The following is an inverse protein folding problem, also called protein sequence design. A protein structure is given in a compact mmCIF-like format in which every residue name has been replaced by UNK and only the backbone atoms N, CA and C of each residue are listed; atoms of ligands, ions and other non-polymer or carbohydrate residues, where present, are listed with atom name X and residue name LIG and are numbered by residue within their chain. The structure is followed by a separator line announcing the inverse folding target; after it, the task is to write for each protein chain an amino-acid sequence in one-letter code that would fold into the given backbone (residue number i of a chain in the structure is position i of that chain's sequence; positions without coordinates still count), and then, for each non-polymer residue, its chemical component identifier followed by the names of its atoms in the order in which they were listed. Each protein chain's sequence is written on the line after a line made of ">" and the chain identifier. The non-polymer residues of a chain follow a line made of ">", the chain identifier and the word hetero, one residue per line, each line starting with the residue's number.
data_IF_798241930238
#
_entry.id   IF_798241930238
#
_cell.length_a   1.000
_cell.length_b   1.000
_cell.length_c   1.000
_cell.angle_alpha   90.00
_cell.angle_beta   90.00
_cell.angle_gamma   90.00
#
_symmetry.space_group_name_H-M   'P 1'
#
loop_
_entity.id
_entity.type
_entity.pdbx_description
1 polymer ?
#
# COMPACT_ATOMS: atom_id res chain seq x y z
N UNK A 1 -21.23 -9.68 -12.95
CA UNK A 1 -20.66 -9.34 -11.97
C UNK A 1 -19.24 -9.76 -13.04
N UNK A 2 -18.62 -9.04 -13.94
CA UNK A 2 -17.51 -9.33 -14.58
C UNK A 2 -16.24 -9.40 -13.26
N UNK A 3 -15.72 -10.37 -13.34
CA UNK A 3 -14.31 -11.80 -12.98
C UNK A 3 -13.32 -10.32 -12.49
N UNK A 4 -13.02 -9.80 -11.53
CA UNK A 4 -12.45 -9.10 -10.78
C UNK A 4 -11.25 -9.48 -11.39
N UNK A 5 -10.33 -9.30 -12.36
CA UNK A 5 -8.95 -10.30 -12.10
C UNK A 5 -8.24 -9.18 -11.60
N UNK A 6 -8.56 -8.09 -10.02
CA UNK A 6 -7.53 -7.65 -9.56
C UNK A 6 -7.76 -8.12 -7.80
N UNK A 7 -7.01 -8.38 -7.54
CA UNK A 7 -6.36 -9.09 -6.19
C UNK A 7 -5.73 -7.95 -5.03
N UNK A 8 -6.47 -7.56 -4.46
CA UNK A 8 -6.31 -6.56 -3.09
C UNK A 8 -5.90 -7.80 -2.40
N UNK A 9 -4.28 -7.05 -1.51
CA UNK A 9 -3.96 -7.81 -0.26
C UNK A 9 -3.23 -7.45 0.60
N UNK A 10 -3.11 -7.53 2.00
CA UNK A 10 -2.27 -6.72 3.26
C UNK A 10 -0.81 -7.76 2.70
N UNK A 11 0.35 -7.39 2.99
CA UNK A 11 1.53 -7.37 2.79
C UNK A 11 1.83 -8.81 3.87
N UNK A 12 2.72 -9.25 4.43
CA UNK A 12 3.41 -9.48 5.60
C UNK A 12 4.60 -9.33 5.29
N UNK A 13 5.02 -8.30 5.91
CA UNK A 13 6.48 -7.96 6.21
C UNK A 13 7.77 -8.93 6.83
N UNK A 14 8.27 -9.65 5.99
CA UNK A 14 9.07 -10.54 6.15
C UNK A 14 10.66 -10.91 5.34
N UNK A 15 11.36 -11.23 6.05
CA UNK A 15 12.25 -11.02 5.05
C UNK A 15 12.42 -11.78 4.02
N UNK A 16 11.46 -12.75 4.43
CA UNK A 16 11.03 -13.90 2.56
C UNK A 16 10.41 -13.07 1.69
N UNK A 17 9.76 -12.22 1.97
CA UNK A 17 8.41 -11.80 1.15
C UNK A 17 9.31 -10.63 1.16
N UNK A 18 10.25 -9.96 1.52
CA UNK A 18 10.35 -8.52 0.83
C UNK A 18 11.18 -8.98 -0.33
N UNK A 19 12.05 -9.56 -0.76
CA UNK A 19 12.70 -9.81 -2.02
C UNK A 19 11.70 -9.83 -3.46
N UNK A 20 10.35 -10.42 -3.26
CA UNK A 20 9.45 -10.56 -3.73
C UNK A 20 8.04 -9.61 -4.16
N UNK A 21 8.25 -8.37 -3.40
CA UNK A 21 6.97 -7.48 -2.91
C UNK A 21 8.07 -5.94 -3.75
N UNK A 22 8.96 -5.80 -2.76
CA UNK A 22 9.83 -5.04 -2.80
C UNK A 22 10.35 -4.12 -4.09
N UNK A 23 10.71 -4.70 -4.87
CA UNK A 23 11.51 -4.35 -6.25
C UNK A 23 9.93 -3.91 -7.19
N UNK A 24 9.10 -4.74 -7.10
CA UNK A 24 7.88 -4.10 -7.39
C UNK A 24 6.84 -2.72 -7.23
N UNK A 25 7.13 -2.59 -5.48
CA UNK A 25 6.92 -1.34 -4.79
C UNK A 25 7.65 -0.36 -5.30
N UNK A 26 8.85 -0.20 -5.60
CA UNK A 26 9.63 0.71 -5.71
C UNK A 26 9.29 1.25 -7.14
N UNK A 27 9.01 0.46 -8.12
CA UNK A 27 8.98 0.27 -9.25
C UNK A 27 7.72 1.43 -9.75
N UNK A 28 6.83 0.76 -8.77
CA UNK A 28 5.16 1.14 -9.38
C UNK A 28 5.06 2.62 -7.96
N UNK A 29 6.11 3.04 -6.97
CA UNK A 29 6.31 4.35 -6.45
C UNK A 29 7.18 5.33 -7.37
N UNK A 30 8.17 4.69 -8.16
CA UNK A 30 8.93 5.48 -8.85
C UNK A 30 7.86 6.39 -10.02
N UNK A 31 6.60 5.21 -10.66
CA UNK A 31 6.52 5.50 -12.05
C UNK A 31 5.22 6.73 -11.14
N UNK A 32 4.54 6.32 -10.00
CA UNK A 32 3.49 7.13 -9.33
C UNK A 32 4.24 8.50 -8.96
N UNK A 33 5.34 9.13 -8.93
CA UNK A 33 5.97 10.26 -7.90
C UNK A 33 7.37 10.82 -8.59
N UNK A 34 7.88 9.58 -9.50
CA UNK A 34 8.68 10.93 -10.50
C UNK A 34 9.08 11.55 -10.69
N UNK A 35 7.69 12.24 -11.52
CA UNK A 35 7.29 13.73 -12.14
C UNK A 35 6.86 14.35 -10.80
N UNK A 36 6.74 14.19 -9.81
CA UNK A 36 6.43 14.80 -8.39
C UNK A 36 7.84 15.41 -7.67
N UNK A 37 8.68 14.84 -8.10
CA UNK A 37 10.30 15.70 -7.47
C UNK A 37 10.70 15.13 -6.75
N UNK A 38 10.58 14.10 -6.42
CA UNK A 38 10.20 13.24 -5.31
C UNK A 38 11.50 12.20 -5.41
N UNK A 39 12.73 12.69 -5.12
CA UNK A 39 14.23 12.11 -5.02
C UNK A 39 14.06 10.23 -3.97
N UNK A 40 13.72 10.55 -3.34
CA UNK A 40 14.48 9.78 -1.79
C UNK A 40 13.46 8.48 -1.72
N UNK A 41 12.47 7.93 -2.87
CA UNK A 41 11.37 7.03 -2.80
C UNK A 41 11.82 5.54 -2.07
N UNK A 42 12.90 4.97 -2.54
CA UNK A 42 13.77 4.03 -2.15
C UNK A 42 13.96 3.93 -0.37
N UNK A 43 14.56 4.93 0.08
CA UNK A 43 14.61 5.33 1.37
C UNK A 43 13.17 5.56 2.19
N UNK A 44 12.49 6.40 1.97
CA UNK A 44 10.92 6.26 2.31
C UNK A 44 10.51 5.06 2.58
N UNK A 45 10.67 4.36 1.33
CA UNK A 45 9.86 2.57 1.07
C UNK A 45 10.46 1.77 1.80
N UNK A 46 11.52 1.85 2.42
CA UNK A 46 12.49 1.04 2.99
C UNK A 46 11.83 1.09 4.67
N UNK A 47 11.97 2.50 5.06
CA UNK A 47 11.43 3.31 6.23
C UNK A 47 9.94 2.38 6.52
N UNK A 48 9.33 2.26 5.75
CA UNK A 48 7.91 2.34 5.60
C UNK A 48 8.08 0.56 5.57
N UNK A 49 8.66 -0.34 5.11
CA UNK A 49 8.99 -1.89 5.27
C UNK A 49 9.26 -2.31 6.40
N UNK A 50 10.77 -1.28 7.30
CA UNK A 50 10.87 -1.52 8.50
C UNK A 50 9.86 -1.32 9.83
N UNK A 51 9.12 -0.13 9.72
CA UNK A 51 8.19 0.07 10.10
C UNK A 51 7.04 -0.77 11.09
N UNK A 52 7.35 -1.55 11.99
CA UNK A 52 5.77 -2.05 12.65
C UNK A 52 4.57 -1.69 12.39
N UNK A 53 4.39 -0.39 12.51
CA UNK A 53 3.35 0.46 12.77
C UNK A 53 2.49 0.34 10.99
N UNK A 54 3.04 0.70 10.40
CA UNK A 54 2.69 0.80 8.76
C UNK A 54 2.11 -0.40 8.51
N UNK A 55 1.32 -1.24 7.52
CA UNK A 55 0.79 -1.99 6.61
C UNK A 55 1.13 -1.52 5.26
N UNK A 56 1.23 -2.51 4.62
CA UNK A 56 0.84 -2.58 2.87
C UNK A 56 -0.17 -3.37 2.51
N UNK A 57 -0.61 -2.51 1.63
CA UNK A 57 -1.82 -3.30 0.92
C UNK A 57 -1.41 -3.16 -0.67
N UNK A 58 -1.56 -4.06 -1.23
CA UNK A 58 -0.91 -4.36 -2.96
C UNK A 58 -2.47 -4.50 -3.84
N UNK A 59 -2.08 -4.25 -4.55
CA UNK A 59 -3.23 -4.75 -5.87
C UNK A 59 -2.16 -5.25 -6.85
N UNK A 60 -2.36 -6.53 -6.82
CA UNK A 60 -1.76 -7.81 -8.00
C UNK A 60 -3.44 -8.26 -9.07
N UNK A 61 -2.45 -8.08 -10.23
CA UNK A 61 -3.29 -9.42 -11.24
C UNK A 61 -3.36 -10.66 -10.87
N UNK A 62 -4.66 -11.33 -10.90
CA UNK A 62 -4.50 -13.21 -10.36
C UNK A 62 -3.95 -13.79 -11.60
N UNK A 63 -3.86 -13.73 -12.71
CA UNK A 63 -3.42 -14.21 -13.66
C UNK A 63 -1.83 -14.60 -13.33
N UNK A 64 -1.40 -13.40 -13.75
CA UNK A 64 0.20 -12.74 -13.60
C UNK A 64 0.75 -12.91 -12.15
N UNK A 65 0.25 -12.49 -11.42
CA UNK A 65 1.14 -11.76 -9.90
C UNK A 65 1.45 -10.36 -10.13
N UNK A 66 1.13 -9.86 -11.05
CA UNK A 66 1.71 -7.89 -11.69
C UNK A 66 1.02 -7.94 -10.28
N UNK A 67 2.29 -6.81 -10.02
CA UNK A 67 1.80 -5.66 -8.59
C UNK A 67 0.95 -4.17 -9.54
N UNK A 68 0.28 -3.76 -9.52
CA UNK A 68 -0.15 -2.46 -10.36
C UNK A 68 -0.56 -1.56 -9.50
N UNK A 69 -0.36 -1.51 -8.08
CA UNK A 69 -1.06 -0.45 -7.17
C UNK A 69 -0.24 -0.92 -5.90
N UNK A 70 0.05 0.06 -5.23
CA UNK A 70 0.12 -0.36 -3.49
C UNK A 70 -0.71 0.71 -2.54
N UNK A 71 -0.80 0.43 -1.36
CA UNK A 71 -0.85 1.86 -0.95
C UNK A 71 -0.81 1.47 1.24
N UNK A 72 -0.41 2.20 1.45
CA UNK A 72 0.86 2.38 3.25
C UNK A 72 -0.19 3.30 3.79
N UNK A 73 -0.19 2.35 4.96
CA UNK A 73 -1.13 2.91 5.93
C UNK A 73 -0.74 2.35 7.31
N UNK A 74 -1.26 3.12 8.17
CA UNK A 74 -1.24 2.75 9.57
C UNK A 74 -2.54 3.11 10.40
N UNK A 75 -2.83 2.04 11.49
CA UNK A 75 -3.91 2.11 12.66
C UNK A 75 -3.36 2.28 13.04
N UNK A 76 -4.04 3.52 14.02
CA UNK A 76 -3.60 4.06 15.67
C UNK A 76 -4.37 3.03 16.46
N UNK A 77 -3.66 2.42 16.89
CA UNK A 77 -3.86 1.70 18.56
C UNK A 77 -4.58 2.79 19.38
N UNK A 78 -5.93 2.84 19.68
CA UNK A 78 -6.56 4.23 21.08
C UNK A 78 -5.41 3.66 22.43
N UNK A 79 -4.43 2.21 22.64
CA UNK A 79 -3.40 2.24 23.29
C UNK A 79 -1.89 2.36 22.91
N UNK A 80 -1.96 2.97 21.76
CA UNK A 80 -0.46 3.49 21.28
C UNK A 80 -0.20 5.21 22.25
N UNK A 81 0.36 4.97 23.01
CA UNK A 81 1.28 5.84 23.79
C UNK A 81 1.80 7.48 23.30
N UNK A 82 2.04 6.76 21.89
CA UNK A 82 2.63 8.27 21.02
C UNK A 82 1.22 8.98 20.09
N UNK A 83 -0.07 8.60 20.66
CA UNK A 83 -0.85 9.32 19.91
C UNK A 83 -2.29 9.71 21.19
N UNK A 84 -1.88 9.48 22.18
CA UNK A 84 -2.60 10.16 23.05
C UNK A 84 -4.65 9.25 23.13
N UNK A 85 -5.12 9.44 23.79
CA UNK A 85 -6.56 9.16 23.51
C UNK A 85 -7.66 9.57 22.56
N UNK A 86 -6.87 8.70 21.37
CA UNK A 86 -7.51 8.66 20.37
C UNK A 86 -8.30 7.41 19.74
N UNK A 87 -9.28 8.01 19.26
CA UNK A 87 -10.29 7.15 18.20
C UNK A 87 -9.52 6.39 17.30
N UNK A 88 -9.72 5.53 17.59
CA UNK A 88 -8.72 4.14 16.42
C UNK A 88 -9.07 4.94 15.05
N UNK A 89 -8.29 5.07 14.48
CA UNK A 89 -7.97 5.80 13.13
C UNK A 89 -6.99 4.64 12.13
N UNK A 90 -7.47 5.06 10.79
CA UNK A 90 -6.79 4.58 9.67
C UNK A 90 -6.65 5.66 8.86
N UNK A 91 -4.95 5.75 9.12
CA UNK A 91 -3.88 6.84 8.47
C UNK A 91 -3.92 6.33 7.28
N UNK A 92 -3.86 6.41 5.80
CA UNK A 92 -3.82 5.94 4.82
C UNK A 92 -2.17 7.58 4.22
N UNK A 93 -1.10 6.84 4.66
CA UNK A 93 0.84 7.25 4.11
C UNK A 93 0.87 7.48 2.88
N UNK A 94 0.34 7.00 2.08
CA UNK A 94 1.02 6.76 0.66
C UNK A 94 0.15 5.59 -0.14
N UNK A 95 -0.18 6.21 -1.44
CA UNK A 95 -0.85 5.10 -2.20
C UNK A 95 -0.46 5.65 -4.02
N UNK A 96 0.17 5.07 -4.45
CA UNK A 96 0.80 4.66 -6.02
C UNK A 96 0.14 3.38 -6.81
N UNK A 97 -0.47 3.90 -8.04
CA UNK A 97 -0.85 2.81 -9.14
C UNK A 97 0.58 3.16 -10.41
N UNK A 98 0.58 2.24 -11.04
CA UNK A 98 1.41 2.33 -12.03
C UNK A 98 0.74 3.13 -13.42
N UNK A 99 1.23 3.56 -14.26
CA UNK A 99 1.28 4.75 -15.02
C UNK A 99 0.14 3.90 -15.84
N UNK A 100 0.54 2.78 -16.59
CA UNK A 100 -0.23 2.39 -17.73
C UNK A 100 -1.56 1.17 -17.07
N UNK A 101 -1.74 1.11 -15.71
CA UNK A 101 -2.87 0.76 -14.98
C UNK A 101 -3.89 2.02 -13.89
N UNK A 102 -3.30 3.09 -14.28
CA UNK A 102 -4.11 4.08 -14.09
C UNK A 102 -6.01 4.09 -15.07
N UNK A 103 -6.18 4.92 -14.23
CA UNK A 103 -7.85 5.05 -14.55
C UNK A 103 -9.07 3.67 -14.78
N UNK A 104 -7.68 2.53 -14.33
CA UNK A 104 -9.03 1.04 -14.18
C UNK A 104 -9.59 0.92 -12.79
N UNK A 105 -9.44 1.88 -11.95
CA UNK A 105 -10.50 1.98 -10.61
C UNK A 105 -9.58 0.87 -9.63
N UNK A 106 -8.57 0.99 -9.95
CA UNK A 106 -7.52 0.22 -8.82
C UNK A 106 -7.10 0.49 -7.52
N UNK A 107 -7.09 2.33 -7.77
CA UNK A 107 -7.19 2.92 -6.44
C UNK A 107 -8.33 2.97 -5.30
N UNK A 108 -9.65 3.21 -6.41
CA UNK A 108 -10.95 2.74 -5.74
C UNK A 108 -10.71 1.49 -4.97
N UNK A 109 -10.59 0.60 -5.40
CA UNK A 109 -10.34 -1.06 -4.82
C UNK A 109 -9.77 -0.79 -3.58
N UNK A 110 -8.38 -0.42 -3.77
CA UNK A 110 -7.83 -0.48 -2.57
C UNK A 110 -8.47 0.64 -1.39
N UNK A 111 -8.96 2.09 -1.68
CA UNK A 111 -9.63 2.25 -0.72
C UNK A 111 -11.02 1.99 -0.38
N UNK A 112 -11.71 0.93 -1.02
CA UNK A 112 -12.76 0.14 -0.45
C UNK A 112 -12.50 -0.87 0.78
N UNK A 113 -11.51 -1.31 0.05
CA UNK A 113 -10.71 -2.15 0.87
C UNK A 113 -10.42 -1.82 2.14
N UNK A 114 -9.85 -0.71 2.30
CA UNK A 114 -9.19 0.33 3.45
C UNK A 114 -10.51 0.45 4.61
N UNK A 115 -11.44 1.16 3.92
CA UNK A 115 -12.29 1.81 4.25
C UNK A 115 -13.55 0.73 4.78
N UNK A 116 -13.80 -0.60 3.98
CA UNK A 116 -14.55 -1.90 4.46
C UNK A 116 -13.86 -2.52 5.59
N UNK A 117 -12.26 -2.31 5.84
CA UNK A 117 -11.92 -3.57 6.60
C UNK A 117 -11.23 -2.58 7.99
N UNK A 118 -11.00 -1.55 8.18
CA UNK A 118 -10.70 -0.67 9.22
C UNK A 118 -11.44 0.94 9.36
N UNK A 119 -11.27 0.90 10.81
CA UNK A 119 -10.42 0.93 12.25
C UNK A 119 -11.13 -0.57 12.22
N UNK A 120 -12.48 -0.81 12.17
CA UNK A 120 -13.02 -1.82 13.21
C UNK A 120 -12.65 -2.76 14.06
#
# INVERSE_FOLDING_TARGET
>A
MEDDNILITVVKKTKKEEPRVFPSLILVDKEAFESSGQSNTTFIMKEFWKSPNSRILIARKKDTGAILGYSIFAISDPKDERFGKRIQACYLLRIGVRINSQRQGIGRKMLSYLLNTYPQ
#
